data_IF_251188116105
#
_entry.id   IF_251188116105
#
_cell.length_a   1.000
_cell.length_b   1.000
_cell.length_c   1.000
_cell.angle_alpha   90.00
_cell.angle_beta   90.00
_cell.angle_gamma   90.00
#
_symmetry.space_group_name_H-M   'P 1'
#
loop_
_entity.id
_entity.type
_entity.pdbx_description
1 polymer ?
#
# COMPACT_ATOMS: atom_id res chain seq x y z
N UNK A 1 1.08 9.54 5.44
CA UNK A 1 2.40 8.68 4.66
C UNK A 1 2.03 7.21 5.28
N UNK A 2 2.27 6.85 6.72
CA UNK A 2 2.35 5.69 7.43
C UNK A 2 1.38 4.94 6.71
N UNK A 3 0.07 5.17 7.39
CA UNK A 3 -0.73 4.11 6.46
C UNK A 3 -0.79 4.13 5.11
N UNK A 4 -0.68 4.49 4.00
CA UNK A 4 0.26 4.62 2.77
C UNK A 4 1.26 3.59 1.80
N UNK A 5 2.05 3.52 3.32
CA UNK A 5 2.94 2.29 3.17
C UNK A 5 2.41 1.24 4.02
N UNK A 6 1.75 0.99 4.52
CA UNK A 6 0.98 -0.22 4.93
C UNK A 6 0.27 -0.61 4.28
N UNK A 7 -0.76 -0.02 3.57
CA UNK A 7 -1.63 -0.66 2.55
C UNK A 7 -0.96 -1.53 1.51
N UNK A 8 0.16 -0.16 0.86
CA UNK A 8 0.64 -0.59 0.27
C UNK A 8 1.39 -2.13 0.26
N UNK A 9 2.45 -2.36 1.44
CA UNK A 9 2.71 -3.98 2.08
C UNK A 9 2.24 -4.75 1.76
N UNK A 10 0.52 -4.39 2.52
CA UNK A 10 -0.61 -5.62 2.58
C UNK A 10 -0.78 -6.35 1.27
N UNK A 11 -0.78 -5.03 0.00
CA UNK A 11 -1.56 -5.12 -1.06
C UNK A 11 -0.04 -6.09 -1.79
N UNK A 12 0.80 -5.86 -1.72
CA UNK A 12 2.43 -6.27 -2.36
C UNK A 12 2.55 -8.23 -1.64
N UNK A 13 2.07 -8.25 -0.66
CA UNK A 13 2.42 -9.30 0.30
C UNK A 13 1.10 -10.45 -0.40
N UNK A 14 -0.07 -9.85 -1.24
CA UNK A 14 -0.55 -10.88 -1.80
C UNK A 14 -0.84 -10.60 -3.35
N UNK A 15 -0.04 -10.04 -3.92
CA UNK A 15 -0.08 -9.18 -5.50
C UNK A 15 1.65 -9.04 -5.76
N UNK A 16 1.70 -9.53 -7.26
CA UNK A 16 2.99 -9.59 -7.75
C UNK A 16 2.81 -7.65 -8.42
N UNK A 17 4.44 -7.38 -8.40
CA UNK A 17 4.94 -6.25 -8.98
C UNK A 17 4.73 -6.36 -10.16
N UNK A 18 4.53 -7.41 -11.11
CA UNK A 18 4.64 -7.50 -12.66
C UNK A 18 3.07 -7.87 -12.86
N UNK A 19 2.11 -7.64 -12.45
CA UNK A 19 0.73 -7.46 -12.67
C UNK A 19 -0.01 -6.00 -12.38
N UNK A 20 0.74 -5.66 -11.30
CA UNK A 20 0.40 -4.37 -10.83
C UNK A 20 1.68 -3.64 -10.79
N UNK A 21 1.24 -2.30 -11.61
CA UNK A 21 2.69 -1.79 -11.68
C UNK A 21 2.93 -0.75 -10.05
N UNK A 22 3.68 -0.78 -9.99
CA UNK A 22 4.17 -0.06 -8.46
C UNK A 22 3.91 1.67 -8.41
N UNK A 23 4.15 2.24 -9.19
CA UNK A 23 4.32 3.56 -9.04
C UNK A 23 2.47 3.97 -9.00
N UNK A 24 1.65 3.40 -10.00
CA UNK A 24 0.30 3.24 -9.68
C UNK A 24 -0.64 3.35 -8.83
N UNK A 25 0.40 1.76 -7.68
CA UNK A 25 -0.58 1.36 -6.92
C UNK A 25 -0.34 2.31 -5.83
N UNK A 26 1.14 2.66 -5.94
CA UNK A 26 1.78 3.40 -4.73
C UNK A 26 0.84 4.92 -4.48
N UNK A 27 0.86 5.05 -6.08
CA UNK A 27 -0.32 6.70 -5.66
C UNK A 27 -1.34 6.59 -5.06
N UNK A 28 -2.22 5.30 -5.32
CA UNK A 28 -3.57 4.73 -5.49
C UNK A 28 -3.24 5.26 -3.87
N UNK A 29 -2.26 3.58 -3.01
CA UNK A 29 -2.56 3.44 -1.72
C UNK A 29 -2.39 4.85 -1.32
N UNK A 30 -1.66 6.36 -1.63
CA UNK A 30 -1.82 7.94 -0.97
C UNK A 30 -2.88 8.24 -1.14
N UNK A 31 -3.62 8.08 -2.54
CA UNK A 31 -4.92 8.69 -2.32
C UNK A 31 -5.57 7.96 -1.31
N UNK A 32 -6.33 6.40 -1.02
CA UNK A 32 -6.64 5.91 -0.15
C UNK A 32 -6.64 6.30 1.09
N UNK A 33 -5.39 6.23 1.71
CA UNK A 33 -4.74 6.54 2.74
C UNK A 33 -5.34 7.62 3.40
N UNK A 34 -5.13 8.48 2.16
CA UNK A 34 -5.68 10.39 2.37
C UNK A 34 -6.91 10.41 2.97
N UNK A 35 -7.68 9.67 2.32
CA UNK A 35 -9.37 9.50 2.61
C UNK A 35 -9.76 8.61 4.00
N UNK A 36 -8.93 7.71 4.42
CA UNK A 36 -9.15 7.04 5.41
C UNK A 36 -8.22 8.04 7.02
N UNK A 37 -7.46 8.49 6.51
CA UNK A 37 -7.33 9.69 7.32
C UNK A 37 -7.50 10.78 7.37
N UNK A 38 -8.80 11.25 7.14
CA UNK A 38 -9.79 12.04 7.35
C UNK A 38 -9.12 13.66 6.60
N UNK A 39 -8.44 13.01 5.28
CA UNK A 39 -7.24 14.42 5.34
C UNK A 39 -7.15 14.58 3.71
N UNK A 40 -8.50 13.99 3.08
CA UNK A 40 -8.32 13.40 1.14
C UNK A 40 -7.25 14.73 0.85
N UNK A 41 -7.21 14.41 -0.14
CA UNK A 41 -5.81 14.96 -1.43
C UNK A 41 -6.42 14.56 -2.65
N UNK A 42 -6.47 15.83 -3.46
CA UNK A 42 -7.15 15.54 -4.75
C UNK A 42 -6.06 14.74 -6.00
N UNK A 43 -6.19 13.58 -6.78
CA UNK A 43 -5.89 12.84 -7.28
C UNK A 43 -4.66 13.46 -8.20
N UNK A 44 -4.84 15.14 -8.43
CA UNK A 44 -4.29 15.51 -9.68
C UNK A 44 -2.84 15.77 -8.35
N UNK A 45 -3.23 16.36 -7.63
CA UNK A 45 -1.98 16.83 -6.63
C UNK A 45 -1.25 15.47 -6.67
N UNK A 46 -1.32 14.22 -5.85
CA UNK A 46 -0.42 13.17 -5.87
C UNK A 46 -0.28 13.10 -7.37
N UNK A 47 -0.30 12.92 -8.47
CA UNK A 47 0.08 12.52 -9.70
C UNK A 47 1.09 13.69 -10.22
N UNK A 48 1.18 14.93 -9.79
CA UNK A 48 1.94 15.93 -9.81
C UNK A 48 2.90 15.95 -8.64
N UNK A 49 2.67 15.30 -7.65
CA UNK A 49 3.76 15.26 -6.56
C UNK A 49 4.86 13.98 -6.93
N UNK A 50 4.48 12.74 -7.78
CA UNK A 50 4.96 11.54 -8.13
C UNK A 50 5.61 12.14 -9.47
N UNK A 51 5.00 12.91 -10.52
CA UNK A 51 5.69 13.39 -11.38
C UNK A 51 7.23 14.13 -10.94
N UNK A 52 6.94 14.72 -10.45
CA UNK A 52 8.09 15.57 -9.76
C UNK A 52 8.94 14.99 -9.48
N UNK A 53 8.57 14.04 -8.01
CA UNK A 53 9.57 12.90 -7.89
C UNK A 53 10.55 12.05 -9.08
N UNK A 54 9.30 11.61 -10.29
CA UNK A 54 10.24 11.12 -10.97
C UNK A 54 11.50 11.60 -11.21
N UNK A 55 11.40 12.64 -11.94
CA UNK A 55 11.92 13.89 -12.70
C UNK A 55 13.12 14.31 -11.63
N UNK A 56 13.46 14.11 -10.83
CA UNK A 56 14.28 14.34 -9.63
C UNK A 56 15.22 13.28 -9.23
N UNK A 57 14.43 11.98 -9.22
CA UNK A 57 15.02 10.70 -8.93
C UNK A 57 15.86 10.18 -10.66
N UNK A 58 15.20 10.39 -11.58
CA UNK A 58 16.24 10.26 -13.14
C UNK A 58 17.00 12.29 -13.38
N UNK A 59 17.39 12.43 -12.23
CA UNK A 59 18.31 13.63 -13.10
C UNK A 59 17.46 14.43 -13.79
N UNK A 60 16.20 14.41 -14.38
CA UNK A 60 15.78 15.01 -15.57
C UNK A 60 15.44 16.77 -15.10
N UNK A 61 15.54 17.66 -15.87
CA UNK A 61 14.74 18.98 -15.67
C UNK A 61 13.60 18.90 -15.53
N UNK A 62 13.12 19.79 -14.10
CA UNK A 62 11.61 19.87 -14.00
C UNK A 62 11.06 20.14 -14.88
N UNK A 63 9.98 19.77 -15.11
CA UNK A 63 8.70 20.72 -16.09
C UNK A 63 7.60 20.00 -15.10
N UNK A 64 6.52 21.19 -15.89
CA UNK A 64 5.47 21.29 -15.21
C UNK A 64 4.36 20.09 -15.69
N UNK A 65 3.83 19.48 -15.03
CA UNK A 65 2.21 18.43 -15.60
C UNK A 65 1.53 18.58 -16.68
N UNK A 66 1.64 18.27 -18.07
CA UNK A 66 1.49 18.32 -18.97
C UNK A 66 -0.04 17.25 -18.83
N UNK A 67 -1.49 18.26 -18.91
CA UNK A 67 -2.69 17.66 -18.88
C UNK A 67 -3.03 17.11 -20.17
N UNK A 68 -2.32 16.20 -20.90
CA UNK A 68 -2.60 15.69 -22.18
C UNK A 68 -3.62 14.25 -21.83
N UNK A 69 -3.88 13.99 -23.08
CA UNK A 69 -4.84 12.10 -22.90
C UNK A 69 -4.21 11.23 -22.04
N UNK A 70 -2.72 11.48 -21.92
CA UNK A 70 -1.90 10.70 -20.93
C UNK A 70 -2.00 10.84 -19.62
N UNK A 71 -2.43 11.82 -19.29
CA UNK A 71 -2.48 12.05 -17.70
C UNK A 71 -4.39 12.24 -17.27
N UNK A 72 -5.11 12.14 -18.78
CA UNK A 72 -6.42 11.59 -18.13
C UNK A 72 -6.27 9.52 -18.11
N UNK A 73 -5.81 8.94 -18.61
CA UNK A 73 -5.38 7.64 -18.36
C UNK A 73 -4.91 7.28 -17.01
N UNK A 74 -3.86 7.86 -17.06
CA UNK A 74 -2.69 7.60 -15.65
C UNK A 74 -4.11 8.24 -14.41
N UNK A 75 -4.39 9.03 -14.53
CA UNK A 75 -5.67 9.18 -12.95
C UNK A 75 -6.55 7.81 -13.32
N UNK A 76 -7.26 7.65 -14.68
CA UNK A 76 -8.04 6.32 -14.87
C UNK A 76 -7.34 5.33 -14.22
N UNK A 77 -5.89 5.18 -14.32
CA UNK A 77 -5.59 3.82 -14.06
C UNK A 77 -5.26 3.70 -12.44
N UNK A 78 -5.22 5.05 -11.95
CA UNK A 78 -4.81 5.54 -10.17
C UNK A 78 -6.22 4.75 -9.65
N UNK A 79 -7.25 5.81 -10.13
CA UNK A 79 -8.61 4.93 -9.98
C UNK A 79 -8.93 3.78 -9.80
N UNK A 80 -8.53 2.88 -10.67
CA UNK A 80 -8.71 1.19 -11.04
C UNK A 80 -8.16 1.16 -10.10
N UNK A 81 -6.79 1.07 -9.62
CA UNK A 81 -5.72 0.58 -8.86
C UNK A 81 -6.27 0.89 -7.67
N UNK A 82 -6.87 2.17 -6.78
CA UNK A 82 -7.27 2.10 -5.42
C UNK A 82 -8.60 1.21 -5.54
N UNK A 83 -9.37 0.83 -6.41
CA UNK A 83 -10.53 -0.17 -6.26
C UNK A 83 -9.75 -1.69 -5.49
N UNK A 84 -9.10 -1.35 -6.67
CA UNK A 84 -8.31 -3.10 -6.75
C UNK A 84 -7.66 -3.30 -5.08
N UNK A 85 -6.35 -2.03 -4.96
CA UNK A 85 -6.34 -2.49 -3.54
C UNK A 85 -7.69 -2.44 -2.23
N UNK A 86 -8.86 -1.71 -2.50
CA UNK A 86 -9.79 -1.95 -1.36
C UNK A 86 -10.65 -3.26 -1.65
N UNK A 87 -10.58 -3.66 -2.66
CA UNK A 87 -11.09 -5.11 -2.87
C UNK A 87 -10.29 -6.51 -1.84
N UNK A 88 -8.64 -6.20 -2.68
CA UNK A 88 -7.73 -7.32 -2.20
C UNK A 88 -7.65 -7.02 -1.00
N UNK A 89 -7.74 -5.82 -0.24
CA UNK A 89 -7.76 -5.76 1.51
C UNK A 89 -8.77 -6.28 1.83
N UNK A 90 -10.05 -6.48 1.33
CA UNK A 90 -11.35 -6.79 2.14
C UNK A 90 -11.79 -5.57 2.62
N UNK A 91 -11.14 -4.24 2.47
CA UNK A 91 -11.90 -3.17 2.64
C UNK A 91 -11.36 -3.13 4.08
N UNK A 92 -10.43 -3.77 4.58
CA UNK A 92 -9.86 -3.69 6.01
C UNK A 92 -8.51 -2.48 5.70
N UNK A 93 -8.50 -1.14 5.78
CA UNK A 93 -7.85 -0.28 5.30
C UNK A 93 -7.59 0.71 6.65
N UNK A 94 -8.47 0.09 8.22
CA UNK A 94 -7.73 0.59 9.21
C UNK A 94 -6.13 0.29 9.71
N UNK A 95 -5.13 0.85 10.01
CA UNK A 95 -4.24 0.46 10.11
C UNK A 95 -3.62 1.24 11.77
N UNK A 96 -3.45 0.24 12.96
CA UNK A 96 -3.03 0.74 14.14
C UNK A 96 -1.65 0.88 13.98
N UNK A 97 -1.14 2.19 14.32
CA UNK A 97 0.44 2.56 14.32
C UNK A 97 0.88 2.46 15.47
N UNK A 98 2.39 2.13 15.58
CA UNK A 98 2.63 1.72 17.22
C UNK A 98 2.89 3.05 17.53
N UNK A 99 3.50 4.36 16.89
CA UNK A 99 3.53 5.73 17.54
C UNK A 99 2.78 6.30 18.84
N UNK A 100 1.46 6.07 18.94
CA UNK A 100 0.43 6.00 20.39
C UNK A 100 1.14 5.08 21.27
N UNK A 101 1.61 3.73 20.86
CA UNK A 101 1.92 2.40 21.84
C UNK A 101 3.35 3.06 22.31
N UNK A 102 3.78 3.46 21.91
CA UNK A 102 5.48 3.67 22.10
C UNK A 102 5.36 5.05 23.46
N UNK A 103 4.35 5.98 23.18
CA UNK A 103 4.06 7.13 24.21
C UNK A 103 3.83 6.63 25.55
N UNK A 104 2.50 5.80 25.33
CA UNK A 104 2.06 4.76 26.11
C UNK A 104 2.95 4.10 27.55
N UNK A 105 3.87 3.48 26.40
CA UNK A 105 5.01 2.56 27.03
C UNK A 105 5.87 2.74 27.37
N UNK A 106 6.20 4.44 27.47
CA UNK A 106 7.42 5.06 27.19
C UNK A 106 6.93 5.45 29.03
N UNK A 107 5.65 6.24 28.74
CA UNK A 107 5.02 6.99 30.44
C UNK A 107 5.07 5.59 31.11
N UNK A 108 4.17 4.38 31.15
CA UNK A 108 4.64 3.33 31.64
C UNK A 108 5.47 2.89 32.45
N UNK A 109 6.58 3.06 31.59
CA UNK A 109 7.98 3.03 32.09
C UNK A 109 8.87 4.33 32.78
N UNK A 110 8.25 5.16 33.67
CA UNK A 110 8.47 6.33 34.03
C UNK A 110 9.26 6.94 32.92
N UNK A 111 9.44 7.24 31.90
CA UNK A 111 10.25 7.56 30.84
C UNK A 111 9.88 8.59 29.66
N UNK A 112 8.31 9.46 30.78
CA UNK A 112 7.58 10.56 29.80
C UNK A 112 8.20 11.54 29.32
N UNK A 113 8.98 11.95 30.40
CA UNK A 113 9.98 13.36 30.70
C UNK A 113 11.89 12.83 29.62
N UNK A 114 12.02 12.01 29.31
CA UNK A 114 13.06 11.84 28.59
C UNK A 114 12.96 11.83 27.17
N UNK A 115 12.74 13.04 26.38
CA UNK A 115 12.71 13.47 24.97
C UNK A 115 13.93 12.71 24.18
N UNK A 116 14.91 12.54 24.64
CA UNK A 116 16.08 11.38 23.60
C UNK A 116 15.33 10.11 23.30
N UNK A 117 15.08 9.49 24.17
CA UNK A 117 14.45 8.21 23.94
C UNK A 117 13.08 8.15 22.90
N UNK A 118 12.06 8.92 23.59
CA UNK A 118 11.09 9.34 22.69
C UNK A 118 11.13 9.57 21.61
N UNK A 119 11.96 10.23 21.18
CA UNK A 119 12.42 10.73 20.11
C UNK A 119 13.03 9.81 19.04
N UNK A 120 14.04 9.23 19.50
CA UNK A 120 14.79 7.88 18.70
C UNK A 120 13.72 6.50 18.86
N UNK A 121 13.20 6.36 19.26
CA UNK A 121 12.11 5.61 19.38
C UNK A 121 11.33 5.68 18.47
N UNK A 122 9.94 7.22 18.53
CA UNK A 122 9.68 7.51 17.30
C UNK A 122 10.47 7.25 15.79
N UNK A 123 12.32 7.36 15.52
CA UNK A 123 12.56 7.62 14.64
C UNK A 123 12.99 6.02 13.86
N UNK A 124 13.24 5.23 15.05
CA UNK A 124 13.32 3.77 14.59
C UNK A 124 11.65 2.93 14.19
N UNK A 125 10.45 3.30 14.61
CA UNK A 125 9.41 3.13 14.42
C UNK A 125 9.17 4.13 12.93
N UNK A 126 9.53 5.16 12.20
CA UNK A 126 9.49 5.18 10.68
C UNK A 126 10.08 4.63 10.12
N UNK A 127 11.33 4.36 10.68
CA UNK A 127 12.15 3.42 9.50
C UNK A 127 11.83 2.11 9.57
N UNK A 128 10.96 2.07 10.30
CA UNK A 128 9.98 0.24 10.31
C UNK A 128 9.61 0.11 9.56
N UNK A 129 8.58 1.15 9.00
CA UNK A 129 7.97 1.01 7.73
C UNK A 129 8.40 1.10 6.88
N UNK A 130 10.09 1.33 6.36
CA UNK A 130 10.12 0.77 5.40
C UNK A 130 11.02 -0.75 5.31
N UNK A 131 10.20 -1.48 6.45
CA UNK A 131 10.65 -2.86 6.28
C UNK A 131 8.58 -3.60 6.09
N UNK A 132 9.28 -4.52 6.42
CA UNK A 132 7.73 -5.74 6.36
C UNK A 132 7.14 -6.22 7.70
N UNK A 133 8.02 -5.29 8.52
CA UNK A 133 7.44 -5.95 10.02
C UNK A 133 6.08 -5.15 10.62
N UNK A 134 5.34 -4.55 9.81
CA UNK A 134 3.83 -4.01 9.60
C UNK A 134 2.94 -5.25 9.33
N UNK A 135 3.59 -6.28 8.47
CA UNK A 135 3.08 -7.39 8.16
C UNK A 135 3.38 -8.71 8.53
N UNK A 136 4.03 -8.82 9.95
CA UNK A 136 5.03 -10.15 10.45
C UNK A 136 4.30 -9.72 12.03
N UNK A 137 4.47 -8.64 12.45
CA UNK A 137 4.42 -8.35 13.94
C UNK A 137 3.35 -7.43 14.38
N UNK A 138 2.51 -7.91 15.45
CA UNK A 138 1.80 -6.80 15.87
C UNK A 138 2.25 -5.82 16.53
N UNK A 139 1.35 -4.64 16.26
CA UNK A 139 2.07 -2.77 16.51
C UNK A 139 2.60 -2.74 18.32
N UNK A 140 2.06 -3.57 18.89
CA UNK A 140 2.54 -3.58 20.50
C UNK A 140 3.69 -3.86 20.35
N UNK A 141 4.09 -5.06 19.72
CA UNK A 141 5.51 -5.59 19.48
C UNK A 141 6.79 -4.65 19.13
N UNK A 142 6.05 -4.27 17.99
CA UNK A 142 6.74 -3.60 16.96
C UNK A 142 7.00 -2.31 17.90
N UNK A 143 6.07 -1.32 18.36
CA UNK A 143 6.29 -0.65 19.77
C UNK A 143 7.76 -0.85 20.43
N UNK A 144 7.53 -1.73 20.93
CA UNK A 144 8.62 -2.48 22.41
C UNK A 144 9.87 -2.71 21.39
N UNK A 145 9.99 -2.98 20.59
CA UNK A 145 11.52 -3.28 20.12
C UNK A 145 12.20 -1.34 19.12
N UNK A 146 11.02 -0.77 19.07
CA UNK A 146 11.59 0.44 18.82
C UNK A 146 12.09 1.04 20.43
N UNK A 147 11.32 0.64 21.14
CA UNK A 147 12.26 1.39 22.85
C UNK A 147 13.27 0.70 22.59
N UNK A 148 12.86 -0.53 22.67
CA UNK A 148 14.03 -1.47 23.32
C UNK A 148 15.19 -1.54 22.53
N UNK A 149 15.51 -0.92 20.88
CA UNK A 149 16.51 -0.40 20.08
C UNK A 149 16.76 1.12 20.76
N UNK A 150 16.20 1.88 21.17
CA UNK A 150 16.48 3.57 21.57
C UNK A 150 17.18 2.58 23.12
N UNK A 151 16.81 2.61 24.08
CA UNK A 151 17.18 2.46 25.38
C UNK A 151 18.86 2.07 24.87
N UNK A 152 19.37 0.63 24.32
CA UNK A 152 20.38 0.05 24.25
C UNK A 152 21.12 0.90 23.62
N UNK A 153 20.60 1.96 22.62
CA UNK A 153 21.72 2.99 21.73
C UNK A 153 21.58 4.02 23.18
N UNK A 154 20.77 4.13 23.89
CA UNK A 154 21.45 5.58 24.54
C UNK A 154 22.02 5.10 26.29
N UNK A 155 21.78 3.52 26.00
CA UNK A 155 22.11 3.02 27.52
C UNK A 155 21.57 3.37 28.95
N UNK A 156 20.43 2.90 28.32
CA UNK A 156 19.33 3.36 29.37
C UNK A 156 18.92 2.03 29.93
N UNK A 157 18.96 1.53 31.04
CA UNK A 157 19.17 0.82 31.15
C UNK A 157 16.89 -0.22 31.87
N UNK A 158 16.68 -1.12 31.25
CA UNK A 158 15.20 -1.02 31.51
C UNK A 158 14.73 -2.34 32.45
N UNK A 159 13.91 -2.66 33.30
CA UNK A 159 13.84 -3.68 33.79
C UNK A 159 13.58 -4.90 33.40
N UNK A 160 13.97 -5.96 33.70
CA UNK A 160 14.77 -7.04 33.32
C UNK A 160 13.32 -8.19 34.56
N UNK A 161 13.40 -8.37 35.69
CA UNK A 161 12.82 -9.50 36.09
C UNK A 161 11.14 -8.50 37.05
N UNK A 162 10.10 -8.81 36.67
CA UNK A 162 9.84 -9.39 35.07
C UNK A 162 10.58 -8.45 33.88
N UNK A 163 10.63 -8.93 32.72
CA UNK A 163 11.31 -8.00 31.96
C UNK A 163 10.14 -7.16 31.31
N UNK A 164 10.11 -6.39 31.45
CA UNK A 164 9.74 -4.73 30.99
C UNK A 164 8.59 -4.77 29.87
N UNK A 165 8.68 -5.91 28.81
CA UNK A 165 8.16 -5.68 27.14
C UNK A 165 7.15 -7.04 28.07
N UNK A 166 6.94 -8.03 28.96
CA UNK A 166 5.52 -8.90 29.02
C UNK A 166 4.84 -7.93 29.35
N UNK A 167 5.07 -6.89 30.20
CA UNK A 167 3.70 -6.05 30.41
C UNK A 167 2.91 -5.70 29.19
N UNK A 168 3.40 -5.48 28.17
CA UNK A 168 2.83 -5.63 26.79
C UNK A 168 2.51 -6.73 25.68
N UNK A 169 2.58 -7.61 26.32
CA UNK A 169 2.27 -8.88 25.49
C UNK A 169 3.27 -8.91 24.53
N UNK A 170 4.34 -8.66 24.80
CA UNK A 170 6.00 -8.78 23.78
C UNK A 170 6.51 -9.94 23.98
N UNK A 171 6.81 -10.74 23.04
CA UNK A 171 8.00 -11.74 22.94
C UNK A 171 9.66 -10.85 23.21
N UNK A 172 10.59 -11.75 23.67
CA UNK A 172 12.00 -10.94 23.84
C UNK A 172 12.41 -11.60 22.01
N UNK A 173 11.99 -12.99 21.54
CA UNK A 173 12.27 -13.13 20.15
C UNK A 173 12.09 -12.36 19.02
N UNK A 174 10.47 -11.83 18.63
CA UNK A 174 9.80 -11.23 18.25
C UNK A 174 10.77 -9.35 18.02
N UNK A 175 10.70 -8.80 19.56
CA UNK A 175 11.17 -7.89 19.55
C UNK A 175 12.61 -7.79 19.02
N UNK A 176 13.77 -9.17 19.06
CA UNK A 176 15.16 -8.81 18.95
C UNK A 176 15.09 -8.70 16.69
N UNK A 177 14.11 -9.44 16.34
CA UNK A 177 13.67 -10.36 15.43
C UNK A 177 13.01 -8.83 14.05
N UNK A 178 12.55 -8.09 15.20
CA UNK A 178 12.12 -6.73 14.09
C UNK A 178 13.46 -5.84 14.65
N UNK A 179 14.24 -5.79 15.93
CA UNK A 179 15.56 -5.05 15.77
C UNK A 179 16.34 -5.05 14.99
N UNK A 180 16.99 -6.90 14.24
CA UNK A 180 17.67 -6.77 13.43
C UNK A 180 17.04 -6.52 11.72
N UNK A 181 15.70 -6.69 11.86
CA UNK A 181 14.65 -5.93 10.44
C UNK A 181 15.27 -4.41 10.21
N UNK A 182 15.26 -3.75 10.91
CA UNK A 182 15.42 -2.24 11.31
C UNK A 182 16.63 -1.88 10.79
N UNK A 183 17.87 -2.77 11.89
CA UNK A 183 19.20 -2.27 11.84
C UNK A 183 19.71 -2.79 10.21
N UNK A 184 19.31 -4.15 9.73
CA UNK A 184 19.65 -4.13 8.10
C UNK A 184 19.32 -3.14 7.35
N UNK A 185 18.39 -1.83 7.37
CA UNK A 185 18.14 -1.01 6.87
C UNK A 185 19.29 -0.62 6.68
N UNK A 186 20.24 0.24 7.35
CA UNK A 186 21.01 0.67 7.62
C UNK A 186 22.50 0.21 6.62
N UNK A 187 22.10 -1.02 6.91
CA UNK A 187 23.67 -1.82 5.96
C UNK A 187 22.99 -2.09 4.29
N UNK A 188 21.74 -1.42 4.03
CA UNK A 188 21.46 -2.03 2.44
C UNK A 188 21.71 -0.64 1.70
N UNK A 189 22.84 -1.31 0.40
CA UNK A 189 23.51 -0.26 -0.68
C UNK A 189 21.83 0.74 -1.06
N UNK A 190 22.74 1.61 -1.31
CA UNK A 190 21.88 2.44 -2.38
C UNK A 190 21.12 1.76 -3.64
N UNK A 191 19.87 1.80 -3.50
CA UNK A 191 18.95 0.88 -4.75
C UNK A 191 19.13 2.02 -6.01
N UNK A 192 19.78 1.50 -7.12
CA UNK A 192 19.26 1.88 -8.19
C UNK A 192 18.09 1.57 -8.68
N UNK A 193 17.46 2.67 -8.96
CA UNK A 193 15.57 2.64 -9.35
C UNK A 193 15.41 1.90 -10.99
N UNK A 194 16.12 2.46 -11.30
CA UNK A 194 15.88 1.69 -13.07
C UNK A 194 16.24 0.30 -13.10
N UNK A 195 17.35 -0.22 -12.10
CA UNK A 195 17.86 -1.63 -12.06
C UNK A 195 16.23 -2.67 -11.72
N UNK A 196 15.45 -2.04 -10.65
CA UNK A 196 14.64 -2.35 -9.99
C UNK A 196 13.27 -2.76 -11.57
N UNK A 197 13.03 -1.41 -12.38
CA UNK A 197 12.34 -1.56 -12.61
C UNK A 197 12.32 -2.49 -14.30
N UNK A 198 13.69 -2.29 -14.73
CA UNK A 198 14.15 -3.30 -16.07
C UNK A 198 13.72 -4.56 -15.19
N UNK A 199 14.04 -5.35 -14.17
CA UNK A 199 13.87 -6.49 -13.57
C UNK A 199 12.42 -7.40 -13.29
N UNK A 200 11.79 -5.86 -13.17
CA UNK A 200 10.02 -5.80 -13.16
C UNK A 200 9.81 -5.85 -14.69
N UNK A 201 10.43 -5.16 -15.86
CA UNK A 201 9.84 -5.06 -16.86
C UNK A 201 10.15 -6.45 -17.75
N UNK A 202 11.54 -7.28 -17.42
CA UNK A 202 12.12 -8.56 -17.85
C UNK A 202 11.17 -9.43 -17.38
N UNK A 203 10.16 -9.60 -16.12
CA UNK A 203 10.06 -10.51 -15.07
C UNK A 203 8.18 -10.45 -15.55
N UNK A 204 8.23 -9.29 -16.42
CA UNK A 204 6.71 -9.64 -17.08
C UNK A 204 6.76 -9.51 -18.46
N UNK A 205 7.54 -9.49 -19.25
CA UNK A 205 7.98 -10.11 -20.73
C UNK A 205 7.57 -11.62 -20.64
N UNK A 206 8.30 -11.92 -19.86
CA UNK A 206 8.47 -13.37 -19.27
C UNK A 206 7.11 -14.05 -18.97
N UNK A 207 6.33 -13.23 -17.97
CA UNK A 207 5.05 -13.40 -17.96
C UNK A 207 3.63 -13.57 -19.07
N UNK A 208 4.04 -12.54 -19.68
CA UNK A 208 3.60 -12.14 -20.75
C UNK A 208 3.81 -13.62 -21.76
N UNK A 209 5.07 -13.44 -22.15
CA UNK A 209 5.42 -14.79 -22.97
C UNK A 209 4.45 -16.10 -22.88
N UNK A 210 4.93 -16.81 -21.69
CA UNK A 210 4.34 -17.60 -20.62
C UNK A 210 2.84 -17.12 -20.93
N UNK A 211 2.29 -16.31 -21.03
CA UNK A 211 0.44 -16.67 -20.72
C UNK A 211 0.00 -16.92 -22.34
N UNK A 212 0.73 -16.00 -23.28
CA UNK A 212 0.58 -16.36 -24.71
C UNK A 212 0.86 -17.63 -25.09
N UNK A 213 2.16 -18.56 -24.49
CA UNK A 213 2.25 -19.58 -24.94
C UNK A 213 0.95 -20.77 -24.87
N UNK A 214 0.76 -20.63 -23.15
CA UNK A 214 -0.37 -20.92 -22.88
C UNK A 214 -1.35 -21.00 -23.31
N UNK A 215 -1.70 -19.54 -23.48
CA UNK A 215 -2.82 -19.84 -24.54
C UNK A 215 -3.37 -20.83 -25.93
N UNK A 216 -2.21 -20.37 -26.63
CA UNK A 216 -1.75 -21.17 -27.98
C UNK A 216 -1.85 -22.48 -27.83
N UNK A 217 -1.27 -23.19 -26.33
CA UNK A 217 -1.50 -24.98 -25.94
C UNK A 217 -2.74 -25.19 -25.84
N UNK A 218 -3.98 -24.47 -25.41
CA UNK A 218 -4.90 -24.38 -24.94
C UNK A 218 -6.06 -24.80 -26.67
N UNK A 219 -5.61 -23.44 -27.81
CA UNK A 219 -6.07 -23.67 -28.63
C UNK A 219 -6.05 -24.61 -29.81
N UNK A 220 -4.81 -25.06 -29.71
CA UNK A 220 -3.93 -26.04 -30.95
C UNK A 220 -4.72 -27.33 -29.90
N UNK A 221 -4.72 -27.34 -28.54
CA UNK A 221 -5.69 -28.52 -27.85
C UNK A 221 -7.28 -28.61 -28.19
N UNK A 222 -7.51 -27.61 -28.50
CA UNK A 222 -9.39 -27.31 -28.81
C UNK A 222 -9.34 -27.86 -30.75
N UNK A 223 -8.27 -27.45 -31.30
CA UNK A 223 -8.60 -27.97 -32.54
C UNK A 223 -8.17 -29.55 -32.56
N UNK A 224 -7.09 -29.65 -32.28
CA UNK A 224 -7.20 -31.50 -32.49
C UNK A 224 -8.10 -32.54 -31.71
N UNK A 225 -9.16 -32.30 -30.92
CA UNK A 225 -10.07 -32.44 -30.83
C UNK A 225 -11.30 -32.65 -31.60
N UNK A 226 -11.25 -31.33 -32.58
CA UNK A 226 -12.64 -31.47 -33.18
C UNK A 226 -12.25 -32.38 -34.57
N UNK A 227 -11.22 -32.58 -34.76
CA UNK A 227 -10.91 -33.38 -36.19
C UNK A 227 -10.65 -35.15 -36.23
N UNK A 228 -11.17 -35.46 -35.00
CA UNK A 228 -12.07 -37.05 -34.41
C UNK A 228 -13.19 -37.03 -34.57
N UNK A 229 -14.24 -36.62 -35.75
CA UNK A 229 -15.38 -36.55 -35.70
C UNK A 229 -15.72 -38.33 -36.83
N UNK A 230 -15.89 -39.27 -36.26
CA UNK A 230 -15.85 -40.69 -37.35
C UNK A 230 -17.30 -40.29 -38.01
N UNK A 231 -17.19 -40.54 -39.82
CA UNK A 231 -18.11 -41.04 -40.37
C UNK A 231 -19.04 -41.56 -40.13
N UNK A 232 -20.68 -41.61 -40.75
CA UNK A 232 -21.76 -42.25 -40.14
C UNK A 232 -21.88 -43.30 -41.21
N UNK A 233 -22.33 -44.58 -40.82
CA UNK A 233 -22.71 -45.71 -41.86
C UNK A 233 -23.73 -46.10 -41.47
N UNK A 234 -24.65 -46.28 -42.13
CA UNK A 234 -26.20 -46.58 -41.68
C UNK A 234 -26.03 -48.41 -41.99
N UNK A 235 -27.28 -49.04 -41.51
CA UNK A 235 -27.55 -50.19 -42.04
C UNK A 235 -28.29 -51.13 -40.44
N UNK A 236 -29.55 -50.81 -40.41
CA UNK A 236 -30.84 -52.03 -40.78
C UNK A 236 -30.81 -53.35 -39.94
N UNK A 237 -31.91 -52.99 -38.51
CA UNK A 237 -32.82 -53.70 -37.80
C UNK A 237 -32.49 -55.32 -37.59
N UNK A 238 -32.73 -55.76 -36.15
CA UNK A 238 -33.93 -56.39 -35.89
C UNK A 238 -33.77 -57.72 -34.10
N UNK A 239 -34.91 -57.69 -33.87
CA UNK A 239 -35.14 -58.30 -32.61
C UNK A 239 -34.93 -58.28 -31.08
N UNK A 240 -35.90 -58.62 -30.47
CA UNK A 240 -36.08 -58.68 -29.13
C UNK A 240 -36.22 -59.39 -28.25
N UNK A 241 -36.54 -59.81 -26.79
CA UNK A 241 -35.89 -59.23 -25.73
C UNK A 241 -35.42 -60.80 -24.82
N UNK A 242 -34.57 -60.12 -23.68
CA UNK A 242 -35.45 -60.39 -22.22
C UNK A 242 -33.88 -60.48 -20.70
N UNK A 243 -34.31 -59.71 -20.11
CA UNK A 243 -34.20 -59.62 -18.24
C UNK A 243 -33.15 -59.94 -17.74
N UNK A 244 -33.45 -58.61 -16.46
CA UNK A 244 -32.61 -59.07 -15.59
C UNK A 244 -31.45 -57.99 -14.78
N UNK A 245 -31.49 -57.32 -13.74
CA UNK A 245 -31.17 -57.01 -12.71
C UNK A 245 -30.56 -55.84 -12.35
N UNK A 246 -30.49 -55.34 -11.22
CA UNK A 246 -29.50 -54.24 -10.24
C UNK A 246 -28.47 -53.46 -10.61
N UNK A 247 -28.00 -52.46 -10.23
CA UNK A 247 -28.09 -51.84 -9.01
C UNK A 247 -27.66 -50.22 -9.17
N UNK A 248 -28.07 -49.47 -8.05
CA UNK A 248 -27.93 -47.63 -8.32
C UNK A 248 -26.55 -47.33 -7.83
N UNK A 249 -26.16 -46.20 -8.20
CA UNK A 249 -27.44 -44.40 -7.89
C UNK A 249 -26.36 -43.64 -9.15
N UNK A 250 -27.66 -42.77 -9.40
CA UNK A 250 -27.52 -41.90 -10.63
C UNK A 250 -27.14 -40.72 -10.18
N UNK A 251 -25.70 -40.21 -9.98
CA UNK A 251 -25.02 -38.61 -10.09
C UNK A 251 -25.83 -37.29 -11.33
N UNK A 252 -26.42 -36.72 -11.00
CA UNK A 252 -26.90 -35.64 -11.39
C UNK A 252 -25.69 -34.79 -12.28
N UNK A 253 -25.56 -34.46 -13.16
CA UNK A 253 -24.89 -33.94 -14.13
C UNK A 253 -25.39 -32.07 -14.54
N UNK A 254 -24.44 -31.27 -13.68
CA UNK A 254 -24.62 -29.60 -13.68
C UNK A 254 -24.52 -29.25 -15.22
N UNK A 255 -25.88 -28.70 -15.85
CA UNK A 255 -25.73 -27.76 -17.05
C UNK A 255 -24.43 -26.17 -17.04
N UNK A 256 -24.00 -26.44 -18.09
CA UNK A 256 -22.80 -25.23 -18.38
C UNK A 256 -24.09 -24.52 -18.91
N UNK A 257 -24.31 -22.87 -17.95
CA UNK A 257 -24.79 -21.89 -18.28
C UNK A 257 -24.11 -20.82 -19.25
N UNK A 258 -23.99 -20.29 -20.60
CA UNK A 258 -23.24 -19.60 -20.95
C UNK A 258 -23.31 -17.81 -21.00
N UNK A 259 -22.78 -17.06 -21.49
CA UNK A 259 -22.89 -15.44 -21.26
C UNK A 259 -23.59 -15.17 -22.14
N UNK A 260 -24.25 -14.03 -21.92
CA UNK A 260 -24.57 -12.80 -22.81
C UNK A 260 -25.13 -11.76 -21.96
N UNK A 261 -25.14 -10.36 -22.58
CA UNK A 261 -25.26 -9.10 -21.83
C UNK A 261 -26.68 -8.61 -21.93
N UNK A 262 -27.30 -7.94 -20.99
CA UNK A 262 -28.29 -6.44 -21.67
C UNK A 262 -29.67 -6.82 -22.04
N UNK A 263 -30.52 -5.93 -21.34
CA UNK A 263 -31.29 -5.15 -22.01
C UNK A 263 -31.91 -4.83 -20.66
N UNK A 264 -32.59 -3.80 -20.81
CA UNK A 264 -33.81 -2.87 -19.43
C UNK A 264 -35.20 -3.70 -20.27
N UNK A 265 -36.35 -2.97 -19.61
CA UNK A 265 -36.96 -1.38 -19.67
C UNK A 265 -37.61 -0.93 -18.05
N UNK A 266 -37.82 0.04 -18.33
CA UNK A 266 -38.41 1.18 -17.07
C UNK A 266 -40.00 0.73 -17.46
N UNK A 267 -41.23 1.22 -15.70
CA UNK A 267 -42.21 1.51 -16.02
C UNK A 267 -42.39 2.01 -14.76
N UNK A 268 -42.98 3.22 -15.21
CA UNK A 268 -43.63 4.00 -14.20
C UNK A 268 -44.80 4.38 -13.63
N UNK A 269 -45.51 4.86 -12.88
CA UNK A 269 -46.54 5.12 -11.82
C UNK A 269 -46.34 5.68 -10.28
N UNK A 270 -46.00 6.61 -10.30
CA UNK A 270 -47.00 7.86 -10.32
C UNK A 270 -48.24 7.99 -8.80
N UNK A 271 -48.31 9.34 -8.20
CA UNK A 271 -48.86 10.18 -7.38
C UNK A 271 -49.55 9.47 -5.69
N UNK A 272 -49.91 9.97 -4.67
CA UNK A 272 -49.67 11.28 -4.06
C UNK A 272 -49.85 11.46 -2.88
N UNK A 273 -49.54 12.83 -2.39
CA UNK A 273 -50.28 14.16 -1.07
C UNK A 273 -50.34 13.34 0.11
N UNK A 274 -49.58 13.97 0.74
CA UNK A 274 -49.64 15.38 1.48
C UNK A 274 -50.11 15.74 2.62
N UNK A 275 -50.11 16.72 4.07
CA UNK A 275 -48.87 17.19 4.52
C UNK A 275 -49.15 17.65 6.27
N UNK A 276 -48.29 18.15 6.77
CA UNK A 276 -48.56 19.59 7.54
C UNK A 276 -47.11 20.12 8.16
N UNK A 277 -47.80 21.49 8.53
CA UNK A 277 -46.61 22.51 9.00
C UNK A 277 -45.38 22.78 10.28
N UNK A 278 -44.41 23.44 10.00
CA UNK A 278 -44.48 24.60 11.01
C UNK A 278 -42.98 25.56 10.59
N UNK A 279 -43.40 27.01 10.94
CA UNK A 279 -42.62 28.28 10.78
C UNK A 279 -41.79 28.44 11.69
N UNK A 280 -40.78 29.03 11.00
CA UNK A 280 -40.31 30.44 11.77
C UNK A 280 -38.49 30.74 11.08
N UNK A 281 -38.59 32.41 11.19
CA UNK A 281 -37.67 33.17 10.40
C UNK A 281 -36.53 33.88 11.02
N UNK A 282 -35.74 34.78 9.73
CA UNK A 282 -34.99 35.62 9.97
C UNK A 282 -33.63 35.46 10.94
N UNK A 283 -33.00 36.01 10.62
CA UNK A 283 -32.10 37.05 9.96
C UNK A 283 -30.58 36.99 9.46
N UNK A 284 -30.53 37.39 8.22
CA UNK A 284 -28.81 37.70 7.98
C UNK A 284 -28.52 38.78 8.80
N UNK A 285 -27.14 38.71 9.57
CA UNK A 285 -25.90 40.11 9.18
C UNK A 285 -24.91 39.75 8.72
N UNK A 286 -24.70 40.43 8.01
CA UNK A 286 -23.39 40.56 7.07
C UNK A 286 -22.38 42.34 7.86
N UNK A 287 -21.20 42.06 8.14
CA UNK A 287 -20.51 42.96 8.38
C UNK A 287 -19.05 42.16 8.15
N UNK A 288 -18.26 43.33 7.27
CA UNK A 288 -16.73 42.75 6.97
C UNK A 288 -15.67 43.41 7.65
N UNK A 289 -14.92 42.80 7.12
CA UNK A 289 -12.96 43.48 7.57
C UNK A 289 -12.10 43.09 6.79
N UNK A 290 -10.92 44.05 6.66
CA UNK A 290 -10.20 44.36 5.36
C UNK A 290 -8.87 43.85 5.79
N UNK A 291 -7.76 43.45 4.85
CA UNK A 291 -6.70 43.78 5.00
C UNK A 291 -5.78 43.21 6.15
N UNK A 292 -5.11 42.19 6.27
CA UNK A 292 -3.35 42.37 6.36
C UNK A 292 -2.59 41.55 5.50
N UNK A 293 -1.22 41.93 4.66
CA UNK A 293 -0.36 41.45 4.08
C UNK A 293 0.75 41.55 4.75
N UNK A 294 1.52 40.76 5.50
CA UNK A 294 3.32 41.05 5.45
C UNK A 294 3.53 40.43 6.75
N UNK A 295 4.41 39.45 6.75
CA UNK A 295 5.81 39.08 7.56
C UNK A 295 5.92 37.47 7.25
N UNK A 296 6.96 36.99 6.59
CA UNK A 296 7.73 35.92 6.59
C UNK A 296 9.03 36.86 6.28
N UNK A 297 9.76 36.41 7.80
CA UNK A 297 10.83 36.73 8.04
C UNK A 297 11.87 35.48 7.93
N UNK A 298 12.94 35.30 7.12
CA UNK A 298 13.92 34.75 6.86
C UNK A 298 14.33 33.69 8.16
N UNK A 299 14.49 32.37 8.40
CA UNK A 299 15.56 31.51 8.98
C UNK A 299 16.28 31.35 8.22
N UNK A 300 17.88 31.68 7.97
CA UNK A 300 19.00 31.26 7.15
C UNK A 300 20.07 30.41 8.72
N UNK A 301 20.15 29.19 8.21
CA UNK A 301 21.77 29.32 8.51
C UNK A 301 22.05 29.48 10.06
N UNK A 302 22.56 28.41 10.68
CA UNK A 302 23.63 28.01 12.02
C UNK A 302 24.50 26.81 11.55
N UNK A 303 25.42 25.99 10.71
CA UNK A 303 25.96 25.13 10.46
C UNK A 303 27.28 26.37 11.01
N UNK A 304 27.50 25.77 12.12
CA UNK A 304 28.69 25.91 12.83
C UNK A 304 29.95 25.06 12.60
N UNK A 305 31.21 25.46 12.24
CA UNK A 305 32.00 25.13 11.26
C UNK A 305 33.43 25.17 12.13
N UNK A 306 33.59 24.42 13.34
CA UNK A 306 35.13 24.54 14.27
C UNK A 306 35.96 23.85 13.34
N UNK A 307 37.14 24.45 12.55
CA UNK A 307 38.06 23.96 12.08
C UNK A 307 39.06 24.47 13.32
N UNK A 308 39.90 23.18 14.36
CA UNK A 308 41.03 24.00 14.92
C UNK A 308 41.99 23.81 13.97
N UNK A 309 43.10 24.81 13.41
CA UNK A 309 44.47 24.73 12.71
C UNK A 309 45.57 25.59 13.98
N UNK A 310 45.71 24.53 14.40
CA UNK A 310 47.38 24.71 14.83
C UNK A 310 48.01 25.59 13.95
N UNK A 311 48.62 26.68 14.25
CA UNK A 311 49.96 27.02 13.73
C UNK A 311 51.06 27.23 14.64
N UNK A 312 52.10 26.22 14.20
CA UNK A 312 53.32 26.25 14.67
C UNK A 312 54.07 27.67 14.07
N UNK A 313 54.70 28.77 14.25
CA UNK A 313 56.08 29.68 14.33
C UNK A 313 57.13 29.99 15.44
N UNK A 314 58.30 28.71 14.37
CA UNK A 314 59.25 28.95 14.96
C UNK A 314 60.04 29.77 14.01
N UNK A 315 60.18 30.82 14.15
CA UNK A 315 62.53 31.54 14.36
C UNK A 315 62.12 32.62 13.78
N UNK A 316 63.40 33.40 14.51
CA UNK A 316 64.60 33.02 14.73
C UNK A 316 65.29 34.44 15.24
N UNK A 317 66.22 34.12 16.44
CA UNK A 317 67.40 35.33 16.58
C UNK A 317 67.95 35.61 15.31
N UNK A 318 68.26 37.18 15.41
CA UNK A 318 69.20 37.38 15.34
C UNK A 318 69.10 39.32 14.83
#
# INVERSE_FOLDING_TARGET
MATGQVLFQRFYYTKSFVRHPMEITAMACTCLASKVEESPRRIRDVINVYHHIRQVINQKLITPLVLDQNYVQKKTQVIKAERRVLKELGFCVHVKHPHKLIVMYLQALGFEKHQSIMQMSWNYMNDSLQTDVFVQFYPETIACACIYLSARKLRIPLPKSPAWYSLFNSNETDIQDICRKILKLYLRPKVITEDLEKRVEESKKEYDQAKEKAKEAIAHSVVQTEVITHKPSNGITSAIPRNISSTTPNKKPIKKRSRSRSRTPLKIKSRSKSPRHLKKSKKRRLVPTYRDYKNYKDYKDYRGNENYKSKSRNYNYH
#
